data_IF_015632666926
#
_entry.id   IF_015632666926
#
_cell.length_a   1.000
_cell.length_b   1.000
_cell.length_c   1.000
_cell.angle_alpha   90.00
_cell.angle_beta   90.00
_cell.angle_gamma   90.00
#
_symmetry.space_group_name_H-M   'P 1'
#
loop_
_entity.id
_entity.type
_entity.pdbx_description
1 polymer ?
#
# COMPACT_ATOMS: atom_id res chain seq x y z
N UNK A 1 -15.81 -2.09 10.04
CA UNK A 1 -14.43 -2.07 9.18
C UNK A 1 -13.38 -1.44 10.00
N UNK A 2 -12.29 -1.56 10.83
CA UNK A 2 -11.64 -0.47 11.49
C UNK A 2 -11.10 0.46 10.92
N UNK A 3 -10.57 1.28 11.87
CA UNK A 3 -10.03 2.40 11.18
C UNK A 3 -8.84 2.08 10.39
N UNK A 4 -7.73 1.25 11.03
CA UNK A 4 -6.89 0.83 9.67
C UNK A 4 -7.54 0.00 8.48
N UNK A 5 -8.20 -0.78 8.52
CA UNK A 5 -9.07 -1.15 7.33
C UNK A 5 -9.18 -0.36 6.55
N UNK A 6 -10.00 0.83 6.61
CA UNK A 6 -10.38 2.21 6.32
C UNK A 6 -9.18 3.06 5.16
N UNK A 7 -7.95 2.87 6.31
CA UNK A 7 -6.55 4.01 5.64
C UNK A 7 -5.72 2.88 5.00
N UNK A 8 -6.08 1.71 4.95
CA UNK A 8 -5.53 0.44 4.11
C UNK A 8 -6.49 1.16 2.92
N UNK A 9 -7.53 1.13 2.57
CA UNK A 9 -7.78 1.39 1.34
C UNK A 9 -7.63 2.77 0.78
N UNK A 10 -7.85 3.66 1.56
CA UNK A 10 -7.36 4.89 1.13
C UNK A 10 -5.82 5.01 0.27
N UNK A 11 -5.13 4.29 1.40
CA UNK A 11 -3.37 4.26 0.56
C UNK A 11 -3.35 3.72 -0.90
N UNK A 12 -4.32 2.32 -0.73
CA UNK A 12 -4.58 1.84 -1.43
C UNK A 12 -5.06 2.53 -3.23
N UNK A 13 -6.07 3.41 -2.90
CA UNK A 13 -6.49 4.47 -3.88
C UNK A 13 -5.82 5.84 -4.24
N UNK A 14 -4.93 6.11 -2.99
CA UNK A 14 -3.72 7.02 -3.73
C UNK A 14 -2.39 6.48 -4.22
N UNK A 15 -1.95 5.32 -3.96
CA UNK A 15 -1.29 5.03 -4.65
C UNK A 15 -1.55 4.41 -5.70
N UNK A 16 -2.65 3.75 -6.12
CA UNK A 16 -3.44 3.91 -7.50
C UNK A 16 -3.22 5.35 -8.38
N UNK A 17 -3.49 6.24 -8.04
CA UNK A 17 -3.67 7.60 -8.61
C UNK A 17 -2.32 7.70 -8.64
N UNK A 18 -1.46 7.94 -8.23
CA UNK A 18 -0.17 8.62 -8.34
C UNK A 18 0.95 7.60 -9.10
N UNK A 19 0.70 6.13 -8.79
CA UNK A 19 1.69 5.36 -9.57
C UNK A 19 0.84 5.09 -10.83
N UNK A 20 0.05 5.59 -11.55
CA UNK A 20 -0.76 5.07 -12.39
C UNK A 20 -1.02 3.64 -12.92
N UNK A 21 -0.88 2.68 -12.02
CA UNK A 21 -0.96 1.17 -11.72
C UNK A 21 -1.81 0.87 -10.82
N UNK A 22 -3.01 0.03 -11.22
CA UNK A 22 -4.23 -0.55 -10.11
C UNK A 22 -3.03 -1.81 -8.90
N UNK A 23 -2.99 -0.26 -7.45
CA UNK A 23 -2.68 -0.95 -5.98
C UNK A 23 -3.48 -1.79 -5.23
N UNK A 24 -3.51 -3.08 -4.68
CA UNK A 24 -4.15 -3.56 -4.20
C UNK A 24 -3.55 -3.47 -2.26
N UNK A 25 -4.26 -3.36 -1.82
CA UNK A 25 -3.76 -3.50 -0.28
C UNK A 25 -4.85 -4.43 -0.04
N UNK A 26 -4.32 -5.90 0.79
CA UNK A 26 -4.88 -6.92 1.65
C UNK A 26 -4.21 -7.11 3.24
N UNK A 27 -5.24 -7.38 4.18
CA UNK A 27 -4.11 -8.09 5.27
C UNK A 27 -4.41 -9.35 5.35
N UNK A 28 -2.64 -10.18 5.82
CA UNK A 28 -1.74 -11.46 5.38
C UNK A 28 -2.49 -11.46 6.90
N UNK A 29 -3.47 -12.49 7.09
CA UNK A 29 -3.27 -13.02 8.49
C UNK A 29 -2.46 -13.78 8.51
N UNK A 30 -1.90 -14.25 8.27
CA UNK A 30 -0.43 -15.56 8.69
C UNK A 30 0.17 -14.65 9.32
N UNK A 31 0.81 -13.34 8.76
CA UNK A 31 1.89 -13.00 9.40
C UNK A 31 1.33 -11.78 9.64
N UNK A 32 0.05 -11.49 10.10
CA UNK A 32 -0.84 -10.51 10.65
C UNK A 32 -0.20 -9.00 10.31
N UNK A 33 0.42 -8.80 9.02
CA UNK A 33 0.62 -7.46 8.37
C UNK A 33 -0.09 -7.12 6.88
N UNK A 34 -0.26 -6.16 6.35
CA UNK A 34 -0.71 -5.81 5.40
C UNK A 34 0.21 -6.01 4.17
N UNK A 35 -0.22 -6.13 3.15
CA UNK A 35 0.47 -6.38 2.13
C UNK A 35 0.00 -5.70 0.59
N UNK A 36 0.90 -4.82 0.13
CA UNK A 36 0.71 -3.93 -0.37
C UNK A 36 1.12 -4.73 -2.29
N UNK A 37 0.62 -4.77 -3.55
CA UNK A 37 0.49 -5.73 -4.41
C UNK A 37 0.15 -4.83 -6.01
N UNK A 38 1.11 -4.77 -6.98
CA UNK A 38 1.18 -4.20 -7.93
C UNK A 38 1.43 -4.82 -9.02
N UNK A 39 1.13 -4.81 -10.08
CA UNK A 39 1.87 -6.03 -11.34
C UNK A 39 2.38 -5.35 -12.37
N UNK A 40 2.15 -4.03 -12.52
CA UNK A 40 3.31 -3.36 -13.47
C UNK A 40 3.75 -1.71 -13.24
N UNK A 41 4.37 -0.82 -13.74
CA UNK A 41 4.69 0.60 -12.89
C UNK A 41 6.16 0.28 -12.45
N UNK A 42 6.35 1.00 -10.83
CA UNK A 42 6.99 1.57 -10.22
C UNK A 42 7.78 0.73 -9.82
N UNK A 43 9.05 0.72 -9.49
CA UNK A 43 9.89 -0.15 -8.29
C UNK A 43 9.34 -0.40 -7.02
N UNK A 44 9.30 -1.14 -6.33
CA UNK A 44 9.04 -1.35 -4.96
C UNK A 44 9.65 0.07 -4.20
N UNK A 45 10.81 0.66 -4.34
CA UNK A 45 11.45 1.56 -3.75
C UNK A 45 10.66 3.22 -4.10
N UNK A 46 10.48 3.17 -5.11
CA UNK A 46 9.47 4.32 -5.35
C UNK A 46 8.13 3.99 -4.91
N UNK A 47 7.53 3.09 -4.87
CA UNK A 47 6.15 2.96 -4.34
C UNK A 47 6.16 3.06 -3.40
N UNK A 48 7.51 2.96 -2.16
CA UNK A 48 7.33 3.09 -0.96
C UNK A 48 7.53 4.07 -0.62
N UNK A 49 7.93 5.23 -1.50
CA UNK A 49 8.48 6.80 -1.35
C UNK A 49 6.86 7.25 -1.53
N UNK A 50 6.05 7.13 -2.58
CA UNK A 50 4.91 7.24 -2.34
C UNK A 50 3.87 7.25 -0.97
N UNK A 51 3.76 6.06 -0.49
CA UNK A 51 3.22 5.49 0.25
C UNK A 51 3.96 6.96 1.54
N UNK A 52 5.02 6.67 1.80
CA UNK A 52 5.69 7.89 3.01
C UNK A 52 5.63 9.21 2.88
N UNK A 53 5.37 9.83 1.45
CA UNK A 53 4.58 11.15 1.21
C UNK A 53 3.30 11.11 1.69
N UNK A 54 2.22 10.33 1.25
CA UNK A 54 0.88 9.91 1.63
C UNK A 54 0.63 9.60 3.51
N UNK A 55 1.95 9.69 4.28
CA UNK A 55 1.50 9.36 5.35
C UNK A 55 0.59 10.25 6.36
N UNK A 56 0.72 11.63 6.26
CA UNK A 56 -0.44 12.24 6.67
C UNK A 56 -1.76 12.19 6.26
N UNK A 57 -1.80 11.63 4.89
CA UNK A 57 -3.34 10.89 4.77
C UNK A 57 -3.95 10.02 5.13
N UNK A 58 -3.40 9.06 5.36
CA UNK A 58 -3.36 7.51 6.30
C UNK A 58 -2.71 7.34 7.41
N UNK A 59 -3.13 8.12 8.70
CA UNK A 59 -2.48 8.14 10.29
C UNK A 59 -2.77 7.43 10.61
N UNK A 60 -3.89 6.35 10.62
CA UNK A 60 -3.80 4.68 11.03
C UNK A 60 -3.05 3.57 10.59
N UNK A 61 -2.23 3.68 9.42
CA UNK A 61 -1.75 3.11 8.45
C UNK A 61 -0.03 3.03 8.80
N UNK A 62 0.67 2.07 9.34
CA UNK A 62 2.12 2.74 9.82
C UNK A 62 2.51 1.50 8.33
N UNK A 63 3.19 2.94 7.68
CA UNK A 63 3.76 2.51 6.52
C UNK A 63 5.03 1.53 6.14
N UNK A 64 5.69 1.47 7.61
CA UNK A 64 6.89 0.96 7.97
C UNK A 64 6.82 -0.69 8.14
N UNK A 65 5.67 -1.16 8.57
CA UNK A 65 4.99 -2.54 8.69
C UNK A 65 4.53 -3.35 7.47
N UNK A 66 4.11 -2.27 6.05
CA UNK A 66 3.65 -3.04 5.08
C UNK A 66 5.18 -4.05 4.32
N UNK A 67 4.21 -4.98 3.87
CA UNK A 67 5.13 -5.63 3.18
C UNK A 67 4.73 -5.28 1.66
N UNK A 68 5.69 -5.15 0.49
CA UNK A 68 5.51 -4.61 -0.52
C UNK A 68 6.20 -5.87 -1.71
N UNK A 69 4.80 -6.41 -2.30
CA UNK A 69 4.89 -7.42 -3.52
C UNK A 69 4.64 -6.76 -4.81
N UNK A 70 6.06 -6.79 -5.74
CA UNK A 70 5.18 -6.05 -7.23
C UNK A 70 5.58 -7.72 -7.72
N UNK A 71 4.61 -7.68 -8.51
CA UNK A 71 4.15 -9.45 -9.08
C UNK A 71 5.22 -9.02 -10.07
N UNK A 72 6.74 -9.65 -10.53
CA UNK A 72 7.07 -10.38 -11.81
C UNK A 72 6.23 -10.96 -12.23
N UNK A 73 4.97 -10.36 -13.50
CA UNK A 73 4.97 -11.12 -14.48
C UNK A 73 4.96 -10.84 -15.84
#
# INVERSE_FOLDING_TARGET
MSKRARGARRLASLLTTESGTYVRIYYDRQIRRYRVVWAKGPEVAQMFTYARDFRSEVPDVDISTLLWDRASK
#
